data_IF_493038987032
#
_entry.id   IF_493038987032
#
_cell.length_a   1.000
_cell.length_b   1.000
_cell.length_c   1.000
_cell.angle_alpha   90.00
_cell.angle_beta   90.00
_cell.angle_gamma   90.00
#
_symmetry.space_group_name_H-M   'P 1'
#
loop_
_entity.id
_entity.type
_entity.pdbx_description
1 polymer ?
#
# COMPACT_ATOMS: atom_id res chain seq x y z
N UNK A 1 11.81 10.61 -2.31
CA UNK A 1 11.40 10.95 -1.34
C UNK A 1 12.50 10.57 0.34
N UNK A 2 12.96 11.46 1.01
CA UNK A 2 13.94 11.16 1.95
C UNK A 2 13.13 11.28 3.53
N UNK A 3 12.90 10.56 4.00
CA UNK A 3 11.81 10.32 5.27
C UNK A 3 13.04 11.78 6.06
N UNK A 4 14.57 11.85 6.30
CA UNK A 4 15.20 12.69 6.69
C UNK A 4 14.99 14.47 6.42
N UNK A 5 13.86 14.25 5.69
CA UNK A 5 13.53 15.96 5.11
C UNK A 5 11.95 16.57 6.27
N UNK A 6 11.44 15.20 6.70
CA UNK A 6 10.33 15.56 7.15
C UNK A 6 10.48 15.48 8.66
N UNK A 7 9.60 16.07 9.37
CA UNK A 7 10.10 16.43 10.62
C UNK A 7 10.05 15.14 11.84
N UNK A 8 9.12 14.22 11.68
CA UNK A 8 9.56 13.10 12.36
C UNK A 8 10.10 11.74 12.05
N UNK A 9 10.87 11.88 11.07
CA UNK A 9 11.61 10.94 9.90
C UNK A 9 10.66 9.78 9.21
N UNK A 10 8.96 10.42 9.17
CA UNK A 10 8.75 9.52 8.72
C UNK A 10 7.98 9.18 6.73
N UNK A 11 8.09 8.38 6.59
CA UNK A 11 7.59 8.16 5.23
C UNK A 11 5.92 8.59 5.05
N UNK A 12 5.43 9.07 4.05
CA UNK A 12 4.07 9.79 3.65
C UNK A 12 3.52 8.55 4.42
N UNK A 13 1.70 9.01 5.32
CA UNK A 13 0.92 7.66 5.21
C UNK A 13 0.29 7.33 3.75
N UNK A 14 -0.23 6.16 3.92
CA UNK A 14 -1.36 6.07 3.06
C UNK A 14 -2.36 7.10 3.09
N UNK A 15 -3.49 6.81 2.24
CA UNK A 15 -4.63 8.00 1.60
C UNK A 15 -5.30 7.82 3.17
N UNK A 16 -5.64 9.08 3.04
CA UNK A 16 -6.95 9.25 4.57
C UNK A 16 -7.97 9.96 3.94
N UNK A 17 -7.75 10.70 2.80
CA UNK A 17 -8.66 11.74 1.89
C UNK A 17 -8.19 11.95 0.61
N UNK A 18 -9.18 11.75 0.03
CA UNK A 18 -9.14 11.90 -1.32
C UNK A 18 -10.16 13.03 -2.22
N UNK A 19 -9.73 13.69 -3.03
CA UNK A 19 -10.12 14.42 -3.69
C UNK A 19 -9.86 15.98 -4.11
N UNK A 20 -10.60 16.86 -4.47
CA UNK A 20 -10.44 18.04 -5.01
C UNK A 20 -10.35 19.00 -3.62
N UNK A 21 -10.68 18.67 -2.62
CA UNK A 21 -10.73 20.03 -1.60
C UNK A 21 -9.83 18.95 -0.29
N UNK A 22 -9.51 20.08 0.05
CA UNK A 22 -8.53 19.89 1.16
C UNK A 22 -9.35 20.75 2.68
N UNK A 23 -10.52 20.22 2.67
CA UNK A 23 -10.86 21.12 3.53
C UNK A 23 -12.25 19.97 4.85
N UNK A 24 -13.18 20.44 5.17
CA UNK A 24 -14.16 19.69 6.53
C UNK A 24 -15.30 19.42 5.00
N UNK A 25 -15.22 19.18 3.76
CA UNK A 25 -15.78 18.36 2.65
C UNK A 25 -15.13 17.16 2.94
N UNK A 26 -14.00 17.07 2.11
CA UNK A 26 -12.99 16.16 2.36
C UNK A 26 -13.59 14.57 2.52
N UNK A 27 -13.64 13.74 1.45
CA UNK A 27 -14.50 12.77 1.23
C UNK A 27 -12.62 11.71 2.03
N UNK A 28 -13.07 10.94 3.44
CA UNK A 28 -12.13 10.22 3.76
C UNK A 28 -12.11 8.46 3.31
N UNK A 29 -11.43 8.38 2.84
CA UNK A 29 -11.04 6.86 1.83
C UNK A 29 -9.50 6.66 2.83
N UNK A 30 -9.80 5.29 2.89
CA UNK A 30 -8.13 4.19 2.84
C UNK A 30 -8.02 3.92 1.78
N UNK A 31 -6.48 3.43 1.14
CA UNK A 31 -6.23 3.15 -0.16
C UNK A 31 -4.97 2.97 -0.13
N UNK A 32 -4.35 1.67 -0.79
CA UNK A 32 -3.09 1.25 -0.86
C UNK A 32 -2.26 2.23 -1.58
N UNK A 33 -2.17 3.77 -1.42
CA UNK A 33 -1.10 4.48 -2.04
C UNK A 33 -0.91 5.25 -0.51
N UNK A 34 0.15 6.38 -1.37
CA UNK A 34 0.26 7.31 -0.29
C UNK A 34 -0.32 8.34 -0.54
N UNK A 35 -0.71 9.54 0.93
CA UNK A 35 -1.40 10.33 0.93
C UNK A 35 -0.39 11.76 0.41
N UNK A 36 -0.76 11.80 -1.01
CA UNK A 36 -0.21 12.64 -2.00
C UNK A 36 0.06 14.39 -1.44
N UNK A 37 -0.66 15.04 -0.46
CA UNK A 37 -0.62 16.13 -0.15
C UNK A 37 0.26 16.18 1.23
N UNK A 38 1.12 15.39 1.47
CA UNK A 38 2.13 14.73 2.18
C UNK A 38 3.51 14.85 1.64
N UNK A 39 3.13 14.97 0.45
CA UNK A 39 4.76 15.04 -0.49
C UNK A 39 5.20 16.36 -0.31
N UNK A 40 6.71 16.30 -0.38
CA UNK A 40 7.19 17.89 -1.39
C UNK A 40 6.56 18.08 -2.61
N UNK A 41 6.11 19.16 -3.02
CA UNK A 41 5.94 19.18 -4.30
C UNK A 41 7.09 19.03 -5.58
N UNK A 42 8.02 19.24 -5.08
CA UNK A 42 9.61 19.16 -6.01
C UNK A 42 10.22 17.61 -6.17
N UNK A 43 9.31 16.66 -5.54
CA UNK A 43 9.60 15.14 -5.71
C UNK A 43 8.62 14.86 -6.46
N UNK A 44 7.50 15.28 -6.91
CA UNK A 44 6.42 14.27 -7.63
C UNK A 44 5.64 15.52 -8.49
N UNK A 45 6.33 16.52 -9.73
CA UNK A 45 6.46 17.29 -10.91
C UNK A 45 5.55 16.92 -11.47
N UNK A 46 5.92 15.92 -11.94
CA UNK A 46 4.80 15.15 -13.01
C UNK A 46 4.17 13.95 -12.31
N UNK A 47 2.63 14.00 -12.52
CA UNK A 47 1.92 12.62 -11.81
C UNK A 47 1.86 11.75 -12.56
N UNK A 48 2.23 12.04 -13.85
CA UNK A 48 2.10 10.40 -14.49
C UNK A 48 3.35 9.77 -14.33
N UNK A 49 3.82 9.50 -13.81
CA UNK A 49 5.09 8.56 -13.27
C UNK A 49 4.54 7.71 -12.32
N UNK A 50 3.39 8.44 -11.46
CA UNK A 50 2.49 7.18 -10.99
C UNK A 50 1.46 6.21 -12.10
N UNK A 51 1.66 6.75 -13.11
CA UNK A 51 1.23 4.99 -13.48
C UNK A 51 2.27 4.67 -14.12
N UNK A 52 2.23 2.98 -14.27
CA UNK A 52 3.19 2.40 -15.27
C UNK A 52 2.37 2.30 -16.35
N UNK A 53 3.80 1.91 -17.60
CA UNK A 53 3.54 2.22 -18.89
C UNK A 53 3.01 1.02 -19.27
N UNK A 54 3.05 -0.20 -18.46
CA UNK A 54 2.17 -1.38 -19.15
C UNK A 54 1.09 -1.87 -18.25
N UNK A 55 0.36 -0.60 -17.21
CA UNK A 55 -0.82 -0.18 -17.20
C UNK A 55 -1.93 -0.45 -18.12
N UNK A 56 -3.02 -1.34 -18.45
CA UNK A 56 -3.26 -1.04 -19.45
C UNK A 56 -4.93 -0.07 -19.48
N UNK A 57 -4.73 0.61 -18.06
CA UNK A 57 -5.80 1.42 -18.13
C UNK A 57 -5.20 2.96 -17.60
N UNK A 58 -3.66 2.75 -17.78
CA UNK A 58 -2.94 4.40 -17.88
C UNK A 58 -3.34 5.31 -18.25
N UNK A 59 -3.46 4.91 -19.82
CA UNK A 59 -3.60 6.00 -20.98
C UNK A 59 -4.80 6.50 -20.85
N UNK A 60 -5.77 5.95 -20.62
CA UNK A 60 -7.05 6.35 -20.30
C UNK A 60 -7.28 7.80 -19.29
N UNK A 61 -6.70 6.55 -18.26
CA UNK A 61 -6.73 7.54 -16.88
C UNK A 61 -6.02 9.12 -16.84
N UNK A 62 -4.78 9.12 -17.44
CA UNK A 62 -3.91 10.15 -17.79
C UNK A 62 -4.96 11.07 -18.76
N UNK A 63 -5.79 10.48 -19.59
CA UNK A 63 -6.71 11.22 -20.45
C UNK A 63 -7.79 12.27 -20.07
N UNK A 64 -8.12 10.93 -18.70
CA UNK A 64 -9.39 11.49 -17.69
C UNK A 64 -9.07 12.25 -16.54
N UNK A 65 -7.92 12.72 -16.51
CA UNK A 65 -6.99 13.52 -15.81
C UNK A 65 -7.47 12.96 -14.04
N UNK A 66 -7.46 11.86 -13.83
CA UNK A 66 -7.90 11.27 -12.62
C UNK A 66 -6.77 11.70 -11.14
N UNK A 67 -5.66 12.22 -11.76
CA UNK A 67 -5.21 12.88 -10.82
C UNK A 67 -5.13 14.85 -11.02
N UNK A 68 -5.87 14.94 -11.37
CA UNK A 68 -6.28 16.19 -11.74
C UNK A 68 -7.72 16.62 -11.10
N UNK A 69 -7.35 18.41 -10.35
CA UNK A 69 -7.92 19.22 -9.34
C UNK A 69 -9.62 19.24 -10.80
N UNK A 70 -11.07 18.65 -10.31
CA UNK A 70 -11.62 18.65 -11.11
C UNK A 70 -11.78 18.17 -12.84
N UNK A 71 -10.75 17.61 -12.79
CA UNK A 71 -10.23 16.77 -13.91
C UNK A 71 -9.43 18.21 -15.12
N UNK A 72 -9.44 18.73 -14.73
CA UNK A 72 -8.18 20.10 -15.80
C UNK A 72 -7.07 19.79 -15.09
N UNK A 73 -6.38 19.15 -16.51
CA UNK A 73 -4.90 18.21 -16.50
C UNK A 73 -3.89 20.04 -16.23
N UNK A 74 -4.46 21.07 -16.42
CA UNK A 74 -3.67 22.05 -15.43
C UNK A 74 -3.11 22.27 -14.10
N UNK A 75 -4.09 21.55 -13.96
CA UNK A 75 -3.93 21.52 -12.45
C UNK A 75 -3.79 20.11 -11.20
N UNK A 76 -2.63 20.40 -10.93
CA UNK A 76 -2.26 18.50 -9.97
C UNK A 76 -3.48 19.18 -8.63
N UNK A 77 -4.04 17.53 -8.66
CA UNK A 77 -4.68 17.48 -7.05
C UNK A 77 -4.04 16.05 -6.43
N UNK A 78 -2.84 16.54 -5.55
CA UNK A 78 -1.89 15.45 -4.36
C UNK A 78 -3.16 14.68 -3.97
N UNK A 79 -4.41 15.50 -3.21
CA UNK A 79 -5.60 14.51 -2.68
C UNK A 79 -6.17 13.21 -3.79
N UNK A 80 -5.71 13.58 -4.91
CA UNK A 80 -6.59 12.75 -5.99
C UNK A 80 -5.90 11.57 -6.06
N UNK A 81 -4.28 11.44 -5.63
CA UNK A 81 -3.38 10.16 -6.37
C UNK A 81 -3.90 9.03 -5.26
N UNK A 82 -3.79 7.74 -5.74
CA UNK A 82 -4.40 6.78 -5.39
C UNK A 82 -4.07 5.76 -6.25
N UNK A 83 -4.36 4.17 -5.43
CA UNK A 83 -4.08 2.84 -6.44
C UNK A 83 -4.34 2.64 -7.83
N UNK A 84 -3.37 3.16 -8.77
CA UNK A 84 -3.74 2.26 -9.96
C UNK A 84 -2.73 1.75 -10.36
N UNK A 85 -1.44 1.61 -10.96
CA UNK A 85 -0.77 0.97 -11.46
C UNK A 85 0.59 0.39 -10.29
N UNK A 86 0.66 1.23 -9.00
CA UNK A 86 1.16 0.78 -8.16
C UNK A 86 0.77 1.09 -6.48
N UNK A 87 1.19 -0.40 -5.61
CA UNK A 87 0.76 -0.55 -4.57
C UNK A 87 1.77 -0.03 -3.70
N UNK A 88 1.21 1.42 -2.89
CA UNK A 88 2.10 1.64 -1.22
C UNK A 88 1.88 1.11 -0.43
N UNK A 89 2.98 1.08 0.57
CA UNK A 89 3.00 0.47 2.05
C UNK A 89 3.37 1.43 3.23
N UNK A 90 2.82 1.75 3.55
CA UNK A 90 3.43 2.97 4.60
C UNK A 90 3.43 2.37 5.94
N UNK A 91 3.80 1.04 5.99
CA UNK A 91 4.46 0.15 7.36
C UNK A 91 5.32 -0.91 6.94
N UNK A 92 6.04 -0.98 7.12
CA UNK A 92 6.96 -2.08 7.52
C UNK A 92 6.81 -3.54 7.69
N UNK A 93 6.27 -4.27 6.55
CA UNK A 93 5.86 -5.58 6.45
C UNK A 93 6.51 -6.71 6.03
N UNK A 94 6.16 -7.43 6.34
CA UNK A 94 6.51 -8.94 6.01
C UNK A 94 5.43 -10.37 6.39
N UNK A 95 5.58 -11.67 5.47
CA UNK A 95 4.27 -12.07 5.05
C UNK A 95 3.60 -12.34 6.24
N UNK A 96 4.52 -12.57 7.48
CA UNK A 96 3.93 -13.55 8.51
C UNK A 96 2.58 -12.49 9.44
N UNK A 97 2.38 -10.88 8.72
CA UNK A 97 1.55 -10.25 9.42
C UNK A 97 0.35 -10.54 8.58
N UNK A 98 0.37 -10.84 7.58
CA UNK A 98 -0.44 -11.30 6.53
C UNK A 98 -1.42 -12.60 6.40
N UNK A 99 -0.97 -13.93 6.68
CA UNK A 99 -0.90 -15.22 6.71
C UNK A 99 -0.66 -15.87 7.86
N UNK A 100 -1.67 -16.81 8.04
CA UNK A 100 -1.82 -17.50 9.35
C UNK A 100 -0.15 -18.51 9.79
N UNK A 101 0.40 -18.52 10.93
CA UNK A 101 1.30 -19.14 10.85
C UNK A 101 1.23 -20.42 10.36
N UNK A 102 1.64 -21.00 9.93
CA UNK A 102 2.24 -22.30 9.06
C UNK A 102 1.41 -22.60 7.47
N UNK A 103 0.65 -21.20 7.20
CA UNK A 103 0.06 -21.56 5.97
C UNK A 103 1.12 -20.98 4.76
N UNK A 104 0.93 -21.62 3.88
CA UNK A 104 1.90 -21.14 2.83
C UNK A 104 1.87 -20.35 1.63
N UNK A 105 2.24 -18.80 1.88
CA UNK A 105 1.67 -17.34 1.32
C UNK A 105 1.69 -18.02 -0.25
N UNK A 106 2.36 -18.96 -0.87
CA UNK A 106 2.37 -18.97 -2.03
C UNK A 106 0.82 -20.68 -2.55
N UNK A 107 0.93 -20.95 -1.85
CA UNK A 107 -0.64 -22.27 -2.17
C UNK A 107 -1.20 -22.00 -3.17
N UNK A 108 -1.65 -22.59 -4.44
CA UNK A 108 -2.11 -22.32 -5.34
C UNK A 108 -4.01 -22.24 -4.83
N UNK A 109 -4.03 -22.80 -4.08
CA UNK A 109 -5.25 -22.50 -3.31
C UNK A 109 -5.83 -21.67 -2.68
N UNK A 110 -4.89 -21.10 -2.00
CA UNK A 110 -4.75 -19.73 -0.78
C UNK A 110 -6.26 -18.84 -1.04
N UNK A 111 -6.84 -18.67 -0.38
CA UNK A 111 -8.20 -17.96 0.13
C UNK A 111 -8.09 -16.96 0.62
N UNK A 112 -8.83 -15.76 0.83
CA UNK A 112 -8.93 -14.94 1.75
C UNK A 112 -9.67 -15.51 3.22
N UNK A 113 -10.00 -16.36 3.16
CA UNK A 113 -10.05 -17.25 4.69
C UNK A 113 -8.61 -17.30 5.50
N UNK A 114 -7.70 -17.87 4.64
CA UNK A 114 -6.53 -18.39 5.32
C UNK A 114 -5.17 -16.93 5.58
N UNK A 115 -6.11 -15.92 5.00
CA UNK A 115 -5.47 -14.71 5.86
C UNK A 115 -5.58 -14.57 7.35
N UNK A 116 -4.78 -14.03 7.64
CA UNK A 116 -4.45 -13.89 10.00
C UNK A 116 -6.09 -13.24 9.93
N UNK A 117 -6.64 -13.49 11.18
CA UNK A 117 -7.83 -13.15 11.15
C UNK A 117 -7.46 -11.42 11.74
N UNK A 118 -6.24 -11.65 12.72
CA UNK A 118 -5.89 -10.13 13.23
C UNK A 118 -5.85 -9.22 11.84
N UNK A 119 -4.88 -9.95 11.26
CA UNK A 119 -4.76 -8.75 9.92
C UNK A 119 -6.12 -8.22 9.31
N UNK A 120 -6.93 -9.15 9.17
CA UNK A 120 -8.41 -8.75 8.56
C UNK A 120 -9.29 -7.95 9.16
N UNK A 121 -9.01 -7.98 10.51
CA UNK A 121 -9.69 -6.71 11.40
C UNK A 121 -8.64 -5.51 11.77
N UNK A 122 -7.34 -5.67 11.66
CA UNK A 122 -6.83 -4.42 11.44
C UNK A 122 -7.22 -3.56 9.84
N UNK A 123 -7.15 -4.23 8.54
CA UNK A 123 -7.23 -3.82 7.36
C UNK A 123 -8.61 -3.23 7.16
N UNK A 124 -9.82 -4.58 7.89
CA UNK A 124 -11.13 -3.74 7.74
C UNK A 124 -11.45 -2.82 8.65
N UNK A 125 -10.57 -2.09 9.44
CA UNK A 125 -11.33 -1.22 10.61
C UNK A 125 -9.61 -0.11 10.00
N UNK A 126 -8.92 -0.33 9.10
CA UNK A 126 -8.87 0.66 8.50
C UNK A 126 -9.65 1.15 7.30
N UNK A 127 -10.04 0.53 6.59
CA UNK A 127 -11.24 0.40 5.32
C UNK A 127 -12.39 0.51 5.69
N UNK A 128 -12.94 0.10 6.74
CA UNK A 128 -14.52 0.69 6.87
C UNK A 128 -15.54 0.36 7.86
N UNK A 129 -14.71 0.85 9.07
CA UNK A 129 -15.26 0.89 10.35
C UNK A 129 -15.85 2.12 10.98
N UNK A 130 -15.40 3.23 10.42
CA UNK A 130 -16.08 4.75 11.13
C UNK A 130 -15.89 5.32 10.27
N UNK A 131 -16.90 6.62 9.93
CA UNK A 131 -16.74 8.12 9.22
C UNK A 131 -15.77 8.55 10.02
N UNK A 132 -14.24 8.88 10.24
CA UNK A 132 -13.27 9.29 11.37
C UNK A 132 -13.40 11.18 10.76
N UNK A 133 -13.37 11.44 11.95
CA UNK A 133 -13.13 13.63 11.41
C UNK A 133 -11.74 12.77 10.59
N UNK A 134 -11.01 14.13 10.00
CA UNK A 134 -9.78 13.76 8.96
C UNK A 134 -8.87 13.71 10.28
N UNK A 135 -8.89 14.36 11.64
CA UNK A 135 -7.89 14.30 12.06
C UNK A 135 -7.66 13.00 13.09
N UNK A 136 -9.35 12.16 13.15
CA UNK A 136 -9.03 10.77 13.61
C UNK A 136 -8.95 10.06 12.79
N UNK A 137 -8.45 10.35 11.36
CA UNK A 137 -8.23 9.15 9.69
C UNK A 137 -6.39 9.30 10.01
N UNK A 138 -6.24 10.85 9.98
CA UNK A 138 -4.68 10.76 10.35
C UNK A 138 -4.24 10.10 11.47
N UNK A 139 -4.79 10.12 13.03
CA UNK A 139 -4.20 9.49 13.77
C UNK A 139 -4.46 7.72 13.58
N UNK A 140 -5.22 7.27 12.73
CA UNK A 140 -5.87 5.85 12.43
C UNK A 140 -4.51 5.33 12.10
N UNK A 141 -4.10 6.04 10.45
CA UNK A 141 -3.33 5.33 9.51
C UNK A 141 -1.88 5.90 10.03
N UNK A 142 -1.65 7.51 10.67
CA UNK A 142 0.19 7.51 10.94
C UNK A 142 0.46 6.94 11.99
N UNK A 143 0.11 6.05 12.62
CA UNK A 143 1.17 5.20 13.85
C UNK A 143 1.32 3.62 13.52
N UNK A 144 2.16 3.50 14.39
CA UNK A 144 2.15 1.76 14.50
C UNK A 144 0.97 1.12 14.67
N UNK A 145 0.87 -0.02 14.68
CA UNK A 145 -0.70 -0.32 14.67
C UNK A 145 0.11 -1.89 15.31
N UNK A 146 -0.47 -2.49 16.93
CA UNK A 146 -0.53 -3.28 17.79
C UNK A 146 -1.58 -4.23 17.21
N UNK A 147 -1.23 -5.85 17.19
CA UNK A 147 -2.04 -6.64 16.72
C UNK A 147 -3.12 -7.06 18.17
N UNK A 148 -1.97 -6.81 19.30
CA UNK A 148 -2.94 -7.02 20.60
C UNK A 148 -3.82 -6.37 20.91
N UNK A 149 -4.16 -4.97 19.96
CA UNK A 149 -5.17 -3.74 20.20
C UNK A 149 -6.58 -4.50 19.52
N UNK A 150 -6.50 -5.51 18.81
CA UNK A 150 -7.59 -6.64 17.59
C UNK A 150 -7.52 -7.73 18.42
N UNK A 151 -6.56 -8.51 18.72
CA UNK A 151 -6.57 -9.92 19.34
C UNK A 151 -5.93 -9.85 20.55
N UNK A 152 -6.09 -9.55 21.92
CA UNK A 152 -5.32 -9.84 22.83
C UNK A 152 -4.13 -11.15 23.11
N UNK A 153 -3.35 -10.73 23.78
CA UNK A 153 -2.06 -11.36 23.50
C UNK A 153 -1.48 -11.74 22.31
N UNK A 154 -1.71 -10.75 21.37
CA UNK A 154 -1.57 -11.24 20.07
C UNK A 154 0.36 -9.77 19.73
N UNK A 155 1.52 -10.42 20.38
CA UNK A 155 2.65 -9.39 19.91
C UNK A 155 3.00 -8.63 19.21
N UNK A 156 2.59 -8.88 18.14
CA UNK A 156 2.73 -8.61 16.35
C UNK A 156 2.49 -7.12 16.69
N UNK A 157 3.31 -6.53 15.75
CA UNK A 157 3.12 -4.72 15.90
C UNK A 157 3.45 -4.14 14.39
N UNK A 158 3.09 -3.90 13.29
CA UNK A 158 2.94 -3.63 11.93
C UNK A 158 3.83 -1.88 12.19
N UNK A 159 4.97 -1.97 11.93
CA UNK A 159 5.36 -0.29 12.66
C UNK A 159 5.37 0.50 10.91
N UNK A 160 4.98 1.36 11.71
CA UNK A 160 5.22 2.49 10.10
C UNK A 160 6.52 2.99 9.90
N UNK A 161 6.36 2.89 8.60
CA UNK A 161 7.50 3.51 8.03
C UNK A 161 8.36 4.56 8.55
N UNK A 162 9.58 4.53 8.96
CA UNK A 162 10.08 5.90 9.38
C UNK A 162 11.89 5.47 9.15
N UNK A 163 12.07 6.08 8.87
CA UNK A 163 13.80 5.99 9.25
C UNK A 163 14.64 5.44 10.81
N UNK A 164 15.18 4.26 10.53
CA UNK A 164 15.34 3.37 11.83
C UNK A 164 14.52 2.22 12.04
N UNK A 165 13.52 1.98 11.06
CA UNK A 165 11.99 1.07 11.92
C UNK A 165 12.56 -0.29 11.45
N UNK A 166 13.65 -0.16 10.89
CA UNK A 166 14.24 -1.62 9.76
C UNK A 166 15.07 -2.63 11.04
N UNK A 167 15.28 -1.49 12.25
CA UNK A 167 16.01 -2.28 13.77
C UNK A 167 14.62 -3.19 14.54
N UNK A 168 13.52 -3.08 14.42
CA UNK A 168 12.58 -3.72 14.70
C UNK A 168 12.50 -5.34 13.56
N UNK A 169 12.71 -5.03 13.04
CA UNK A 169 12.91 -6.32 12.26
C UNK A 169 14.20 -7.16 12.45
N UNK A 170 14.92 -6.84 12.74
CA UNK A 170 16.60 -7.53 12.76
C UNK A 170 15.91 -8.66 13.70
N UNK A 171 16.32 -9.72 13.59
CA UNK A 171 16.60 -10.78 14.55
C UNK A 171 17.75 -11.47 15.39
N UNK A 172 19.05 -10.97 14.36
CA UNK A 172 20.07 -10.77 15.06
C UNK A 172 20.74 -9.68 15.12
N UNK A 173 20.70 -9.29 16.74
CA UNK A 173 21.46 -7.72 16.93
C UNK A 173 22.84 -7.52 16.95
N UNK A 174 23.46 -9.00 16.97
CA UNK A 174 24.69 -8.88 17.20
C UNK A 174 26.07 -8.85 16.10
N UNK A 175 25.44 -8.74 14.62
CA UNK A 175 25.43 -8.77 13.13
C UNK A 175 25.19 -7.04 12.70
N UNK A 176 26.28 -5.83 12.70
CA UNK A 176 26.12 -4.74 12.24
C UNK A 176 25.76 -5.00 10.93
N UNK A 177 26.11 -5.94 10.00
CA UNK A 177 25.76 -5.49 8.66
C UNK A 177 24.01 -6.18 8.76
N UNK A 178 23.67 -6.33 9.51
CA UNK A 178 21.97 -6.53 9.66
C UNK A 178 21.29 -5.48 9.26
N UNK A 179 21.71 -4.52 9.82
CA UNK A 179 20.87 -2.99 9.68
C UNK A 179 20.75 -2.63 8.07
N UNK A 180 21.89 -2.40 7.18
CA UNK A 180 21.84 -2.51 6.07
C UNK A 180 20.83 -3.42 5.12
N UNK A 181 20.99 -4.29 5.60
CA UNK A 181 20.52 -5.74 4.84
C UNK A 181 18.70 -5.76 5.22
N UNK A 182 18.48 -5.16 6.35
CA UNK A 182 17.04 -5.35 6.61
C UNK A 182 16.43 -3.90 6.01
N UNK A 183 17.01 -2.96 5.76
CA UNK A 183 16.31 -1.70 4.84
C UNK A 183 16.23 -2.37 3.35
N UNK A 184 17.35 -3.27 3.16
CA UNK A 184 16.69 -4.14 1.58
C UNK A 184 16.24 -4.95 1.53
N UNK A 185 14.86 -5.30 2.02
CA UNK A 185 13.94 -5.92 2.83
C UNK A 185 13.18 -5.56 3.10
N UNK A 186 12.59 -4.25 3.21
CA UNK A 186 11.51 -3.73 3.36
C UNK A 186 10.46 -3.00 1.71
N UNK A 187 9.65 -4.01 1.54
CA UNK A 187 9.41 -3.04 0.24
C UNK A 187 8.27 -2.25 0.81
N UNK A 188 8.55 -0.52 0.03
CA UNK A 188 7.44 0.53 0.35
C UNK A 188 7.06 0.38 -0.90
N UNK A 189 7.19 0.58 -1.92
CA UNK A 189 6.17 0.28 -3.54
C UNK A 189 6.47 -0.71 -4.05
N UNK A 190 5.04 -1.28 -4.85
CA UNK A 190 5.70 -1.92 -6.11
C UNK A 190 4.19 -2.04 -7.24
N UNK A 191 4.31 -2.75 -8.15
CA UNK A 191 3.50 -2.66 -8.95
C UNK A 191 1.77 -3.50 -8.56
N UNK A 192 1.10 -2.79 -9.24
CA UNK A 192 -0.43 -3.42 -8.89
C UNK A 192 0.09 -5.03 -9.01
N UNK A 193 -1.02 -5.73 -8.05
CA UNK A 193 -1.27 -7.20 -7.59
C UNK A 193 -2.27 -7.30 -7.78
N UNK A 194 -3.01 -8.34 -9.04
CA UNK A 194 -4.04 -8.61 -9.19
C UNK A 194 -4.27 -9.97 -9.19
N UNK A 195 -5.82 -10.55 -8.57
CA UNK A 195 -6.06 -12.23 -8.67
C UNK A 195 -7.02 -12.34 -9.68
N UNK A 196 -7.59 -11.24 -10.31
CA UNK A 196 -8.81 -11.44 -11.63
C UNK A 196 -8.06 -10.86 -12.37
N UNK A 197 -7.87 -11.80 -13.64
CA UNK A 197 -7.95 -11.10 -15.26
C UNK A 197 -9.37 -10.38 -15.12
N UNK A 198 -9.48 -9.34 -15.80
CA UNK A 198 -10.65 -8.95 -16.42
C UNK A 198 -10.89 -9.75 -17.55
N UNK A 199 -12.27 -9.86 -18.00
CA UNK A 199 -12.58 -9.81 -18.77
C UNK A 199 -11.50 -9.44 -20.59
N UNK A 200 -10.33 -10.05 -20.83
CA UNK A 200 -9.47 -9.15 -22.05
C UNK A 200 -8.23 -9.19 -21.16
N UNK A 201 -7.92 -9.87 -19.82
CA UNK A 201 -6.24 -8.78 -19.29
C UNK A 201 -6.05 -9.29 -18.04
N UNK A 202 -4.90 -9.64 -17.13
CA UNK A 202 -4.66 -9.21 -16.27
C UNK A 202 -4.17 -7.66 -15.67
N UNK A 203 -4.48 -7.22 -14.62
CA UNK A 203 -4.53 -6.28 -13.83
C UNK A 203 -2.64 -6.03 -13.32
N UNK A 204 -2.25 -7.15 -13.48
CA UNK A 204 -0.50 -6.82 -13.24
C UNK A 204 0.01 -6.03 -14.38
N UNK A 205 0.81 -5.36 -14.27
CA UNK A 205 1.89 -4.20 -14.95
C UNK A 205 2.92 -5.45 -15.86
N UNK A 206 2.93 -6.55 -14.66
CA UNK A 206 3.29 -7.46 -15.47
C UNK A 206 3.40 -8.49 -14.98
N UNK A 207 2.45 -9.06 -16.36
CA UNK A 207 2.32 -10.71 -16.97
C UNK A 207 3.25 -11.33 -17.74
N UNK A 208 3.53 -12.58 -17.54
CA UNK A 208 3.70 -13.45 -15.95
C UNK A 208 5.17 -13.76 -15.55
N UNK A 209 5.71 -13.13 -14.82
CA UNK A 209 6.53 -12.85 -13.73
C UNK A 209 7.32 -12.61 -12.56
N UNK A 210 6.18 -11.22 -11.95
CA UNK A 210 6.74 -10.63 -10.65
C UNK A 210 6.51 -8.99 -11.08
N UNK A 211 7.04 -8.63 -10.20
CA UNK A 211 7.18 -6.86 -10.00
C UNK A 211 7.96 -6.26 -9.83
N UNK A 212 8.48 -5.05 -10.54
CA UNK A 212 9.39 -4.20 -9.41
C UNK A 212 8.77 -3.64 -8.30
N UNK A 213 10.25 -3.89 -7.25
CA UNK A 213 9.51 -3.81 -5.88
C UNK A 213 10.76 -2.53 -5.43
N UNK A 214 10.16 -1.07 -5.32
CA UNK A 214 10.75 -0.59 -4.36
C UNK A 214 10.88 -0.69 -3.23
N UNK A 215 12.44 -0.42 -2.46
CA UNK A 215 13.21 -0.90 -1.13
C UNK A 215 13.07 0.45 -0.53
N UNK A 216 12.92 0.50 0.84
CA UNK A 216 12.96 1.63 2.12
C UNK A 216 14.45 2.25 1.92
N UNK A 217 15.90 1.40 1.51
CA UNK A 217 17.13 2.07 1.02
C UNK A 217 17.27 2.85 -0.18
N UNK A 218 16.23 2.62 -1.00
CA UNK A 218 15.53 3.36 -2.02
C UNK A 218 15.97 2.56 -3.81
N UNK A 219 16.59 1.27 -3.61
CA UNK A 219 16.66 0.63 -4.75
C UNK A 219 15.74 -0.39 -5.03
N UNK A 220 15.37 -0.31 -6.50
CA UNK A 220 14.49 -1.11 -7.11
C UNK A 220 14.87 -2.71 -7.70
N UNK A 221 14.14 -3.26 -7.27
CA UNK A 221 14.69 -4.96 -7.66
C UNK A 221 13.24 -5.40 -8.49
N UNK A 222 13.75 -6.48 -9.63
CA UNK A 222 12.32 -7.34 -10.46
C UNK A 222 12.24 -8.47 -9.25
N UNK A 223 11.11 -8.53 -8.87
CA UNK A 223 10.78 -9.66 -7.53
C UNK A 223 10.02 -10.71 -8.48
N UNK A 224 10.62 -11.92 -8.07
CA UNK A 224 9.41 -12.74 -9.22
C UNK A 224 8.51 -13.16 -8.57
N UNK A 225 7.05 -13.38 -9.17
CA UNK A 225 6.45 -14.22 -8.51
C UNK A 225 6.06 -15.22 -7.52
N UNK A 226 5.48 -15.23 -6.80
CA UNK A 226 6.11 -16.56 -5.39
C UNK A 226 7.46 -16.17 -4.12
N UNK A 227 7.93 -14.83 -4.57
CA UNK A 227 8.50 -14.41 -3.43
C UNK A 227 8.01 -13.28 -3.07
N UNK A 228 8.43 -12.73 -1.50
CA UNK A 228 7.72 -11.42 -0.51
C UNK A 228 8.33 -9.97 -1.44
N UNK A 229 6.80 -9.00 -1.83
CA UNK A 229 5.66 -9.26 -1.57
C UNK A 229 5.29 -9.37 -2.50
N UNK A 230 5.28 -10.28 -3.93
CA UNK A 230 4.67 -10.75 -4.96
C UNK A 230 4.19 -12.30 -4.60
N UNK A 231 3.73 -12.45 -3.91
CA UNK A 231 3.20 -13.48 -3.67
C UNK A 231 1.52 -13.98 -3.53
N UNK A 232 1.39 -15.10 -3.63
CA UNK A 232 -0.26 -15.64 -3.85
C UNK A 232 -1.18 -14.80 -2.86
N UNK A 233 -0.66 -14.88 -1.52
CA UNK A 233 -1.38 -14.85 -0.01
C UNK A 233 -1.54 -12.77 -0.56
N UNK A 234 -0.08 -12.07 -0.99
CA UNK A 234 -0.33 -10.26 -0.87
C UNK A 234 -1.46 -10.56 -2.14
N UNK A 235 -2.03 -11.02 -3.35
CA UNK A 235 -2.20 -10.67 -4.32
C UNK A 235 -3.73 -10.82 -3.64
N UNK A 236 -4.02 -12.08 -3.21
CA UNK A 236 -5.59 -12.33 -2.68
C UNK A 236 -5.66 -11.10 -1.48
N UNK A 237 -4.93 -10.65 -0.56
CA UNK A 237 -5.45 -10.02 0.20
C UNK A 237 -5.72 -8.31 -0.14
N UNK A 238 -4.41 -8.10 -1.46
CA UNK A 238 -5.05 -6.72 -1.89
C UNK A 238 -6.31 -6.89 -2.84
N UNK A 239 -6.33 -7.60 -3.79
CA UNK A 239 -7.93 -8.27 -4.03
C UNK A 239 -8.86 -7.82 -3.48
N UNK A 240 -9.28 -8.38 -2.38
CA UNK A 240 -10.08 -8.23 -1.20
C UNK A 240 -10.15 -7.07 -0.65
N UNK A 241 -9.17 -6.01 -0.46
CA UNK A 241 -9.24 -4.57 -0.28
C UNK A 241 -9.46 -3.40 -1.65
N UNK A 242 -9.36 -4.24 -2.67
CA UNK A 242 -9.30 -3.35 -3.48
C UNK A 242 -10.43 -2.72 -3.54
N UNK A 243 -10.51 -1.07 -3.51
CA UNK A 243 -12.14 -0.32 -3.58
C UNK A 243 -13.11 -0.71 -5.03
N UNK A 244 -12.60 -0.77 -5.98
CA UNK A 244 -13.23 -2.12 -7.42
C UNK A 244 -13.81 -3.20 -6.31
N UNK A 245 -13.47 -4.05 -5.63
CA UNK A 245 -14.18 -4.93 -5.23
C UNK A 245 -14.77 -4.68 -4.37
N UNK A 246 -15.37 -3.48 -3.81
CA UNK A 246 -16.30 -3.03 -3.52
C UNK A 246 -17.66 -2.60 -4.20
N UNK A 247 -17.47 -2.51 -5.22
CA UNK A 247 -18.14 -1.33 -6.06
C UNK A 247 -18.67 -2.88 -6.96
N UNK A 248 -17.66 -4.06 -7.37
CA UNK A 248 -18.65 -5.19 -7.83
C UNK A 248 -19.68 -5.69 -6.30
N UNK A 249 -19.77 -5.38 -5.36
CA UNK A 249 -20.25 -6.07 -4.29
C UNK A 249 -21.46 -5.05 -4.40
N UNK A 250 -21.48 -3.49 -4.59
CA UNK A 250 -22.39 -2.64 -4.52
C UNK A 250 -23.12 -2.61 -6.06
N UNK A 251 -22.46 -3.65 -7.18
CA UNK A 251 -23.55 -3.82 -8.74
C UNK A 251 -24.08 -4.95 -9.04
N UNK A 252 -24.17 -6.03 -7.97
CA UNK A 252 -24.39 -7.17 -7.19
C UNK A 252 -24.30 -8.32 -8.54
N UNK A 253 -23.52 -8.35 -9.40
CA UNK A 253 -23.14 -9.42 -10.34
C UNK A 253 -22.20 -8.98 -11.38
#
# INVERSE_FOLDING_TARGET
MYANEAGDHKFPPNTYAYGDDTGPGVRLEFDFFFQGNTMYPEYLNDPNVLFCPSDPDAASDMVAGVFNCKKDKMQICPCRFGRRSYIYLSWATTSDLFVRQGVNSNDPNFRYTDIDPTAMLVFNDLHLTYRPTLAGSIAKIDRDISFGDYTPGNPLIMYRLREGVERFLITDINNPATFAEARSAIPVMFDELATKLREGGTRMNHVPGGCNVLYMDGHVSFVKYRDWPVTTAMTVFMGYFNPLFERLLLSGG
#
